data_IF_726495948254
#
_entry.id   IF_726495948254
#
_cell.length_a   1.000
_cell.length_b   1.000
_cell.length_c   1.000
_cell.angle_alpha   90.00
_cell.angle_beta   90.00
_cell.angle_gamma   90.00
#
_symmetry.space_group_name_H-M   'P 1'
#
loop_
_entity.id
_entity.type
_entity.pdbx_description
1 polymer ?
#
# COMPACT_ATOMS: atom_id res chain seq x y z
N UNK A 1 -12.31 -20.34 -3.32
CA UNK A 1 -11.73 -20.68 -2.64
C UNK A 1 -10.15 -19.75 -2.85
N UNK A 2 -9.82 -19.72 -4.32
CA UNK A 2 -8.41 -18.64 -4.71
C UNK A 2 -8.93 -17.91 -4.64
N UNK A 3 -10.43 -17.05 -4.65
CA UNK A 3 -10.75 -15.72 -5.08
C UNK A 3 -10.72 -14.95 -3.96
N UNK A 4 -10.57 -14.91 -2.57
CA UNK A 4 -10.37 -14.42 -0.87
C UNK A 4 -8.55 -13.78 -1.24
N UNK A 5 -7.57 -14.69 -1.31
CA UNK A 5 -6.40 -14.02 -1.37
C UNK A 5 -5.84 -13.23 -2.55
N UNK A 6 -6.87 -13.33 -3.62
CA UNK A 6 -6.64 -11.82 -4.94
C UNK A 6 -7.89 -11.31 -3.97
N UNK A 7 -8.46 -10.90 -3.48
CA UNK A 7 -9.52 -10.10 -2.75
C UNK A 7 -8.44 -9.13 -1.62
N UNK A 8 -7.64 -9.67 -0.69
CA UNK A 8 -7.14 -8.98 0.16
C UNK A 8 -5.82 -8.28 -0.36
N UNK A 9 -5.41 -8.95 -1.37
CA UNK A 9 -4.56 -7.88 -2.38
C UNK A 9 -4.76 -7.13 -3.07
N UNK A 10 -6.25 -6.98 -3.50
CA UNK A 10 -6.93 -6.09 -4.44
C UNK A 10 -7.40 -4.89 -3.42
N UNK A 11 -8.04 -5.45 -2.33
CA UNK A 11 -8.65 -4.33 -1.34
C UNK A 11 -8.10 -2.72 -1.02
N UNK A 12 -6.78 -2.65 -1.19
CA UNK A 12 -6.37 -1.41 -0.97
C UNK A 12 -5.92 -1.01 -2.75
N UNK A 13 -6.46 -1.35 -3.31
CA UNK A 13 -5.38 -1.34 -4.92
C UNK A 13 -6.82 -0.38 -5.60
N UNK A 14 -7.84 -1.35 -5.31
CA UNK A 14 -9.56 -0.63 -5.84
C UNK A 14 -10.36 0.31 -5.40
N UNK A 15 -9.09 0.44 -4.29
CA UNK A 15 -9.49 2.14 -3.63
C UNK A 15 -9.71 3.07 -4.32
N UNK A 16 -10.99 3.53 -5.05
CA UNK A 16 -11.41 5.19 -5.43
C UNK A 16 -10.64 6.20 -5.43
N UNK A 17 -10.49 6.26 -3.80
CA UNK A 17 -9.63 7.11 -3.14
C UNK A 17 -8.43 7.39 -3.78
N UNK A 18 -7.53 6.06 -3.94
CA UNK A 18 -6.22 6.09 -4.35
C UNK A 18 -5.98 6.20 -5.38
N UNK A 19 -7.12 5.90 -6.46
CA UNK A 19 -6.73 6.09 -7.57
C UNK A 19 -7.04 7.65 -8.26
N UNK A 20 -7.49 8.52 -7.71
CA UNK A 20 -7.79 9.93 -7.53
C UNK A 20 -7.08 10.59 -7.01
N UNK A 21 -6.53 10.26 -6.04
CA UNK A 21 -5.13 10.69 -5.32
C UNK A 21 -4.22 10.77 -6.51
N UNK A 22 -3.69 9.51 -6.66
CA UNK A 22 -2.33 8.97 -7.63
C UNK A 22 -2.92 10.19 -9.19
N UNK A 23 -4.04 9.95 -9.56
CA UNK A 23 -4.44 11.00 -11.08
C UNK A 23 -4.00 12.46 -10.65
N UNK A 24 -4.44 13.38 -9.70
CA UNK A 24 -4.44 14.38 -9.33
C UNK A 24 -3.11 14.71 -8.89
N UNK A 25 -2.23 13.59 -8.55
CA UNK A 25 -0.68 13.82 -7.76
C UNK A 25 0.07 13.91 -9.10
N UNK A 26 -0.22 13.24 -10.20
CA UNK A 26 0.85 13.26 -11.57
C UNK A 26 0.04 14.01 -12.13
N UNK A 27 -0.53 15.33 -12.32
CA UNK A 27 -1.20 16.30 -13.15
C UNK A 27 -2.34 15.95 -13.92
N UNK A 28 -3.11 14.94 -13.87
CA UNK A 28 -3.87 14.60 -14.39
C UNK A 28 -3.84 13.66 -16.08
N UNK A 29 -2.64 13.25 -15.76
CA UNK A 29 -1.90 12.01 -16.49
C UNK A 29 -2.59 10.69 -16.31
N UNK A 30 -3.00 9.93 -17.18
CA UNK A 30 -3.43 8.23 -17.25
C UNK A 30 -2.53 7.27 -16.53
N UNK A 31 -1.27 7.68 -17.31
CA UNK A 31 -0.21 6.34 -17.34
C UNK A 31 -0.15 6.32 -16.01
N UNK A 32 0.22 7.04 -15.18
CA UNK A 32 0.75 6.30 -13.69
C UNK A 32 -0.35 5.77 -12.53
N UNK A 33 -1.60 6.14 -12.97
CA UNK A 33 -2.30 5.47 -12.07
C UNK A 33 -3.17 4.41 -12.84
N UNK A 34 -3.06 3.57 -14.10
CA UNK A 34 -3.02 2.85 -15.01
C UNK A 34 -2.23 1.62 -14.28
N UNK A 35 -1.17 1.92 -14.65
CA UNK A 35 0.44 1.10 -14.53
C UNK A 35 0.28 0.87 -13.03
N UNK A 36 0.08 1.55 -11.82
CA UNK A 36 -0.08 1.26 -10.23
C UNK A 36 -1.18 -0.07 -10.19
N UNK A 37 -2.48 0.19 -10.71
CA UNK A 37 -3.62 -0.40 -11.02
C UNK A 37 -3.36 -1.83 -11.54
N UNK A 38 -2.68 -1.50 -12.83
CA UNK A 38 -2.07 -3.08 -13.52
C UNK A 38 -0.53 -3.43 -12.67
N UNK A 39 0.08 -3.01 -12.27
CA UNK A 39 1.35 -3.60 -11.79
C UNK A 39 0.71 -4.30 -10.46
N UNK A 40 0.00 -3.56 -9.25
CA UNK A 40 -0.47 -4.37 -8.42
C UNK A 40 -1.45 -5.65 -8.69
N UNK A 41 -2.16 -5.47 -9.59
CA UNK A 41 -2.88 -6.70 -10.12
C UNK A 41 -1.70 -8.08 -10.69
N UNK A 42 -0.92 -7.45 -11.62
CA UNK A 42 -0.30 -8.89 -11.90
C UNK A 42 0.60 -9.14 -10.73
N UNK A 43 1.17 -8.05 -9.46
CA UNK A 43 1.89 -8.79 -8.26
C UNK A 43 1.16 -9.69 -7.95
N UNK A 44 -0.09 -9.07 -6.85
CA UNK A 44 -1.32 -9.79 -6.41
C UNK A 44 -1.59 -11.60 -6.67
N UNK A 45 -2.00 -11.05 -8.69
CA UNK A 45 -2.11 -13.14 -8.76
C UNK A 45 -0.74 -13.71 -8.58
N UNK A 46 0.28 -12.58 -8.95
CA UNK A 46 1.55 -13.66 -9.05
C UNK A 46 1.91 -14.18 -7.61
N UNK A 47 2.41 -13.37 -6.64
CA UNK A 47 2.03 -13.53 -4.98
C UNK A 47 1.03 -14.19 -4.38
N UNK A 48 0.03 -14.28 -4.51
CA UNK A 48 -1.29 -15.20 -4.46
C UNK A 48 -1.04 -16.28 -5.05
N UNK A 49 -0.89 -16.59 -6.12
CA UNK A 49 -0.53 -17.97 -7.12
C UNK A 49 0.40 -18.89 -6.15
N UNK A 50 1.67 -18.24 -6.03
CA UNK A 50 2.74 -18.59 -5.42
C UNK A 50 2.79 -19.09 -4.36
N UNK A 51 1.76 -18.36 -3.43
CA UNK A 51 1.62 -18.79 -1.97
C UNK A 51 0.68 -20.15 -2.08
N UNK A 52 -0.11 -20.16 -2.88
CA UNK A 52 -1.59 -21.10 -3.08
C UNK A 52 -0.69 -22.59 -3.45
N UNK A 53 0.83 -22.24 -4.75
CA UNK A 53 1.27 -23.37 -4.49
C UNK A 53 2.40 -23.99 -3.93
N UNK A 54 2.89 -22.92 -2.93
CA UNK A 54 3.95 -23.56 -2.29
C UNK A 54 3.32 -23.61 -0.99
N UNK A 55 2.76 -23.02 -0.27
CA UNK A 55 1.73 -23.55 1.17
C UNK A 55 0.16 -24.21 0.92
N UNK A 56 0.09 -25.67 0.65
CA UNK A 56 -1.17 -25.91 0.74
C UNK A 56 -1.15 -27.01 2.09
N UNK A 57 -2.49 -26.41 2.28
CA UNK A 57 -3.00 -27.13 3.70
C UNK A 57 -3.87 -27.00 4.46
N UNK A 58 -2.99 -26.26 5.94
CA UNK A 58 -3.48 -25.98 6.85
C UNK A 58 -3.60 -24.94 7.11
N UNK A 59 -2.24 -24.28 7.17
CA UNK A 59 -2.04 -22.65 7.79
C UNK A 59 -3.06 -21.23 7.00
N UNK A 60 -3.44 -21.71 5.86
CA UNK A 60 -4.32 -21.03 5.75
C UNK A 60 -5.61 -20.97 5.52
N UNK A 61 -6.70 -22.10 6.22
CA UNK A 61 -7.60 -22.40 5.94
C UNK A 61 -8.10 -21.61 7.49
N UNK A 62 -6.94 -22.20 8.00
CA UNK A 62 -7.98 -21.78 9.56
C UNK A 62 -7.37 -20.24 10.01
N UNK A 63 -6.80 -19.67 9.01
CA UNK A 63 -6.65 -17.85 8.80
C UNK A 63 -8.08 -17.59 8.13
N UNK A 64 -8.80 -17.68 7.17
CA UNK A 64 -9.39 -17.13 6.43
C UNK A 64 -10.46 -17.36 7.61
N UNK A 65 -10.57 -18.59 7.65
CA UNK A 65 -11.75 -19.10 9.08
C UNK A 65 -11.77 -17.87 10.13
N UNK A 66 -10.52 -17.52 10.86
CA UNK A 66 -10.04 -16.48 11.75
C UNK A 66 -10.27 -15.53 11.34
N UNK A 67 -10.28 -14.85 10.26
CA UNK A 67 -9.83 -13.28 9.94
C UNK A 67 -11.66 -13.37 9.50
N UNK A 68 -11.91 -14.03 9.19
CA UNK A 68 -14.01 -14.19 8.61
C UNK A 68 -14.54 -14.40 9.93
N UNK A 69 -14.07 -14.95 10.90
CA UNK A 69 -14.52 -15.19 12.21
C UNK A 69 -14.44 -14.01 13.26
N UNK A 70 -13.32 -13.32 12.84
CA UNK A 70 -13.05 -12.13 13.58
C UNK A 70 -14.16 -10.52 13.03
N UNK A 71 -14.12 -11.19 11.78
CA UNK A 71 -15.44 -9.89 11.13
C UNK A 71 -16.76 -10.61 11.95
N UNK A 72 -16.98 -11.52 12.53
CA UNK A 72 -17.76 -12.15 13.44
C UNK A 72 -17.48 -11.75 14.88
N UNK A 73 -17.24 -10.51 15.00
CA UNK A 73 -17.35 -9.62 16.55
C UNK A 73 -18.65 -10.50 16.30
N UNK A 74 -19.49 -11.36 17.59
CA UNK A 74 -20.35 -11.56 18.51
C UNK A 74 -20.75 -9.86 18.68
N UNK A 75 -21.94 -9.27 17.83
CA UNK A 75 -22.85 -8.22 18.43
C UNK A 75 -23.79 -9.14 18.93
N UNK A 76 -23.79 -9.81 20.33
CA UNK A 76 -25.08 -9.87 21.19
C UNK A 76 -25.62 -8.47 20.70
N UNK A 77 -26.80 -8.79 20.21
CA UNK A 77 -27.41 -7.99 20.24
C UNK A 77 -28.21 -7.61 21.43
N UNK A 78 -27.61 -6.86 22.05
CA UNK A 78 -28.34 -5.54 23.27
C UNK A 78 -29.67 -5.15 22.30
N UNK A 79 -30.67 -5.05 22.07
CA UNK A 79 -31.83 -4.99 21.83
C UNK A 79 -32.08 -3.28 22.34
N UNK A 80 -31.40 -2.23 21.67
CA UNK A 80 -31.33 -1.22 22.16
C UNK A 80 -32.53 -0.61 20.98
N UNK A 81 -33.64 -0.02 21.73
CA UNK A 81 -34.75 0.52 20.76
C UNK A 81 -34.10 2.03 20.56
N UNK A 82 -33.19 2.11 18.90
CA UNK A 82 -33.03 3.30 18.79
C UNK A 82 -33.98 4.18 17.92
N UNK A 83 -34.22 5.36 18.93
CA UNK A 83 -34.86 6.22 18.16
C UNK A 83 -33.93 6.93 17.65
N UNK A 84 -34.19 7.11 16.09
CA UNK A 84 -33.28 7.17 14.54
C UNK A 84 -32.70 9.03 15.21
N UNK A 85 -31.34 8.80 15.21
CA UNK A 85 -30.10 9.78 15.68
C UNK A 85 -30.71 11.30 14.05
N UNK A 86 -31.18 12.10 14.09
CA UNK A 86 -31.04 13.12 13.39
C UNK A 86 -29.86 13.31 12.44
N UNK A 87 -30.15 13.19 10.48
CA UNK A 87 -29.21 13.09 10.06
C UNK A 87 -27.49 13.88 10.28
N UNK A 88 -28.07 15.22 10.62
CA UNK A 88 -26.94 16.00 11.35
C UNK A 88 -25.67 15.50 12.49
N UNK A 89 -26.74 15.03 13.54
CA UNK A 89 -25.76 14.15 14.45
C UNK A 89 -24.84 13.08 13.74
N UNK A 90 -25.57 12.43 12.75
CA UNK A 90 -24.69 11.60 12.04
C UNK A 90 -23.72 11.78 11.21
N UNK A 91 -24.05 13.00 10.20
CA UNK A 91 -22.82 13.78 9.53
C UNK A 91 -21.93 14.06 10.87
N UNK A 92 -21.95 14.74 11.33
CA UNK A 92 -20.95 15.34 12.72
C UNK A 92 -20.30 14.16 12.99
N UNK A 93 -20.83 13.37 13.70
CA UNK A 93 -19.49 12.66 14.10
C UNK A 93 -19.36 11.51 13.10
N UNK A 94 -19.40 11.64 11.53
CA UNK A 94 -18.45 11.30 10.38
C UNK A 94 -17.68 12.06 10.72
N UNK A 95 -18.10 13.32 10.64
CA UNK A 95 -17.03 14.64 10.40
C UNK A 95 -15.90 14.55 11.51
N UNK A 96 -15.97 14.47 12.38
CA UNK A 96 -14.98 14.23 13.64
C UNK A 96 -14.22 13.04 13.44
N UNK A 97 -14.82 12.23 12.97
CA UNK A 97 -14.06 10.47 13.28
C UNK A 97 -13.30 11.04 11.81
N UNK A 98 -13.51 11.88 10.93
CA UNK A 98 -12.57 11.69 9.52
C UNK A 98 -11.54 12.99 9.58
N UNK A 99 -11.82 13.83 10.99
CA UNK A 99 -10.71 14.65 11.46
C UNK A 99 -9.94 14.26 12.25
N UNK A 100 -10.33 13.44 13.06
CA UNK A 100 -9.29 13.03 14.08
C UNK A 100 -8.69 11.41 13.18
N UNK A 101 -8.85 10.96 12.04
CA UNK A 101 -8.02 10.18 10.96
C UNK A 101 -6.96 11.33 10.16
N UNK A 102 -7.74 12.33 10.00
CA UNK A 102 -6.90 13.44 9.67
C UNK A 102 -5.51 13.99 9.86
N UNK A 103 -5.98 14.23 11.01
CA UNK A 103 -4.99 14.12 12.06
C UNK A 103 -4.06 13.11 12.74
N UNK A 104 -4.45 11.79 12.68
CA UNK A 104 -3.78 11.30 12.72
C UNK A 104 -2.66 10.49 11.29
N UNK A 105 -3.09 10.86 10.59
CA UNK A 105 -2.03 11.01 8.90
C UNK A 105 -1.19 11.69 8.71
N UNK A 106 -1.86 13.41 8.90
CA UNK A 106 -1.07 14.31 9.10
C UNK A 106 -0.02 14.47 9.89
N UNK A 107 0.54 13.38 10.49
CA UNK A 107 1.88 13.58 11.23
C UNK A 107 2.54 12.98 10.66
N UNK A 108 2.28 12.00 9.77
CA UNK A 108 3.44 11.24 9.34
C UNK A 108 3.44 11.52 8.06
N UNK A 109 2.16 12.24 7.50
CA UNK A 109 2.90 13.30 5.70
C UNK A 109 3.98 14.36 6.55
N UNK A 110 3.59 15.02 7.31
CA UNK A 110 4.70 15.99 7.91
C UNK A 110 6.06 15.14 7.59
N UNK A 111 6.40 14.07 8.80
CA UNK A 111 7.73 13.60 8.40
C UNK A 111 8.16 13.14 7.07
N UNK A 112 7.76 12.62 6.65
CA UNK A 112 7.78 12.10 5.21
C UNK A 112 7.89 13.21 3.94
N UNK A 113 7.26 14.34 4.49
CA UNK A 113 8.10 15.38 3.49
C UNK A 113 8.85 16.26 3.57
N UNK A 114 9.40 16.13 5.18
CA UNK A 114 10.30 16.57 6.01
C UNK A 114 11.43 15.68 5.24
N UNK A 115 11.02 14.74 5.64
CA UNK A 115 12.33 13.31 4.86
C UNK A 115 12.16 13.51 3.59
N UNK A 116 11.49 14.00 2.43
CA UNK A 116 11.58 13.54 1.43
C UNK A 116 12.73 14.90 1.11
N UNK A 117 11.93 15.92 1.70
CA UNK A 117 12.88 17.65 1.90
C UNK A 117 14.37 17.62 2.10
N UNK A 118 14.57 16.60 2.67
CA UNK A 118 16.07 16.33 3.48
C UNK A 118 16.96 15.61 2.36
N UNK A 119 16.05 14.34 1.81
CA UNK A 119 17.21 13.87 0.71
C UNK A 119 16.80 14.75 -0.39
N UNK A 120 15.93 15.68 -0.84
CA UNK A 120 16.29 16.66 -2.16
C UNK A 120 17.06 17.68 -1.99
N UNK A 121 17.35 17.93 -0.52
CA UNK A 121 18.69 19.52 -0.10
C UNK A 121 19.95 18.31 0.28
N UNK A 122 20.27 17.36 0.90
CA UNK A 122 21.40 16.85 1.24
C UNK A 122 21.56 15.84 0.22
N UNK A 123 20.69 15.15 -0.31
CA UNK A 123 21.81 14.23 -1.69
C UNK A 123 22.12 15.21 -2.73
N UNK A 124 23.35 15.13 -3.13
CA UNK A 124 23.67 15.90 -4.30
C UNK A 124 23.00 15.24 -6.28
N UNK A 125 22.65 16.01 -6.62
CA UNK A 125 22.21 16.03 -8.10
C UNK A 125 22.91 14.69 -8.84
N UNK A 126 24.36 15.05 -8.26
CA UNK A 126 25.40 13.87 -9.21
C UNK A 126 25.24 12.77 -8.96
N UNK A 127 24.72 12.22 -7.53
CA UNK A 127 24.58 11.07 -6.96
C UNK A 127 23.12 10.64 -6.61
N UNK A 128 22.02 11.69 -7.35
CA UNK A 128 21.02 11.17 -8.03
C UNK A 128 20.27 10.58 -9.52
N UNK A 129 21.61 11.49 -10.52
CA UNK A 129 21.63 11.02 -11.52
C UNK A 129 22.41 9.96 -11.40
N UNK A 130 23.75 9.68 -11.46
CA UNK A 130 24.45 8.22 -10.52
C UNK A 130 23.64 6.96 -10.28
N UNK A 131 22.31 7.34 -9.65
CA UNK A 131 21.62 6.37 -9.12
C UNK A 131 20.27 6.26 -9.99
N UNK A 132 20.07 6.98 -10.73
CA UNK A 132 19.38 6.80 -11.90
C UNK A 132 19.45 6.60 -13.51
N UNK A 133 20.85 6.49 -13.49
CA UNK A 133 21.42 6.29 -14.44
C UNK A 133 21.38 5.00 -14.83
N UNK A 134 21.13 3.84 -13.61
CA UNK A 134 20.72 2.11 -14.37
C UNK A 134 19.47 2.20 -13.27
N UNK A 135 18.35 1.80 -14.06
CA UNK A 135 16.84 1.69 -14.50
C UNK A 135 17.20 1.14 -12.50
N UNK A 136 17.54 -0.44 -12.24
CA UNK A 136 17.54 -1.22 -11.90
C UNK A 136 17.81 -0.41 -10.05
N UNK A 137 18.90 0.12 -10.04
CA UNK A 137 19.52 0.97 -8.71
C UNK A 137 18.47 1.78 -8.42
N UNK A 138 17.63 2.78 -9.30
CA UNK A 138 16.82 3.34 -9.06
C UNK A 138 15.07 2.85 -8.68
N UNK A 139 15.21 1.21 -9.03
CA UNK A 139 13.85 0.45 -8.75
C UNK A 139 14.26 0.73 -6.98
N UNK A 140 15.29 -0.09 -6.48
CA UNK A 140 15.43 -0.47 -5.31
C UNK A 140 15.72 0.75 -4.44
N UNK A 141 16.27 1.61 -4.73
CA UNK A 141 16.74 2.75 -3.88
C UNK A 141 14.64 3.46 -3.93
N UNK A 142 13.70 3.55 -4.74
CA UNK A 142 12.43 3.65 -4.94
C UNK A 142 11.84 3.07 -3.98
N UNK A 143 11.78 1.54 -3.86
CA UNK A 143 11.46 0.51 -3.00
C UNK A 143 11.33 0.46 -1.31
N UNK A 144 13.05 0.31 -0.97
CA UNK A 144 13.83 1.02 -0.19
C UNK A 144 12.93 2.26 0.29
N UNK A 145 12.68 3.40 -0.08
CA UNK A 145 12.21 4.46 0.23
C UNK A 145 10.77 4.42 0.67
N UNK A 146 10.09 3.28 0.16
CA UNK A 146 8.58 3.01 -0.16
C UNK A 146 8.66 2.55 1.16
N UNK A 147 9.28 1.30 1.64
CA UNK A 147 9.34 0.72 2.91
C UNK A 147 9.22 1.44 3.98
N UNK A 148 10.51 2.85 3.97
CA UNK A 148 10.97 3.16 5.06
C UNK A 148 10.34 4.55 5.25
N UNK A 149 8.88 4.67 4.52
CA UNK A 149 8.31 5.97 4.57
C UNK A 149 7.09 4.96 4.84
N UNK A 150 6.50 4.32 4.43
CA UNK A 150 5.47 3.57 4.78
C UNK A 150 4.48 4.08 5.25
N UNK A 151 3.91 4.79 4.21
CA UNK A 151 2.52 5.56 4.37
C UNK A 151 1.48 5.48 4.03
N UNK A 152 0.20 5.86 4.47
CA UNK A 152 -0.91 5.26 3.57
C UNK A 152 -0.74 5.70 2.02
N UNK A 153 -1.56 4.42 1.56
CA UNK A 153 -1.69 4.48 -0.31
C UNK A 153 -1.88 5.85 -1.05
N UNK A 154 -2.82 6.76 -0.01
CA UNK A 154 -3.02 8.12 -0.90
C UNK A 154 -2.02 8.87 -0.38
N UNK A 155 -1.10 8.96 0.28
CA UNK A 155 -0.34 9.98 0.87
C UNK A 155 0.81 9.98 -0.34
N UNK A 156 1.61 8.14 -0.49
CA UNK A 156 2.35 7.84 -1.41
C UNK A 156 2.48 8.39 -2.57
N UNK A 157 1.14 9.01 -3.29
CA UNK A 157 1.12 9.06 -4.63
C UNK A 157 1.58 10.73 -4.72
N UNK A 158 1.71 12.07 -3.84
CA UNK A 158 2.57 12.74 -4.05
C UNK A 158 3.79 12.95 -3.30
N UNK A 159 4.26 12.12 -2.80
CA UNK A 159 5.43 11.73 -2.43
C UNK A 159 6.27 11.35 -3.58
N UNK A 160 5.42 10.22 -4.51
CA UNK A 160 5.79 9.67 -5.37
C UNK A 160 6.49 10.58 -6.74
N UNK A 161 4.97 11.71 -6.64
CA UNK A 161 5.00 12.82 -7.58
C UNK A 161 6.10 13.70 -7.81
N UNK A 162 6.56 13.99 -6.59
CA UNK A 162 7.78 14.71 -5.79
C UNK A 162 8.96 14.21 -6.56
N UNK A 163 8.75 13.31 -6.84
CA UNK A 163 10.36 12.63 -7.43
C UNK A 163 10.20 12.75 -8.99
N UNK A 164 9.05 12.95 -9.53
CA UNK A 164 8.87 12.23 -11.05
C UNK A 164 10.38 13.28 -12.28
N UNK A 165 10.51 13.79 -11.85
CA UNK A 165 11.98 14.82 -12.37
C UNK A 165 13.48 13.97 -12.16
N UNK A 166 13.55 13.03 -10.92
CA UNK A 166 14.29 12.96 -10.48
C UNK A 166 14.84 11.27 -10.70
N UNK A 167 13.77 10.54 -10.88
CA UNK A 167 13.83 8.96 -11.29
C UNK A 167 12.49 8.72 -12.86
N UNK A 168 13.24 7.40 -13.00
CA UNK A 168 12.37 6.85 -13.63
C UNK A 168 10.86 6.51 -13.42
N UNK A 169 10.52 6.65 -14.84
CA UNK A 169 8.93 6.09 -14.64
C UNK A 169 8.83 5.02 -13.38
N UNK A 170 9.20 3.94 -14.50
CA UNK A 170 9.98 2.34 -13.73
C UNK A 170 9.88 2.41 -12.39
N UNK A 171 10.56 3.15 -11.11
CA UNK A 171 11.08 3.09 -10.14
C UNK A 171 9.99 4.10 -9.69
N UNK A 172 9.61 4.71 -9.64
CA UNK A 172 8.21 5.17 -9.56
C UNK A 172 6.99 4.59 -8.78
N UNK A 173 6.60 3.95 -10.15
CA UNK A 173 6.01 2.96 -10.39
C UNK A 173 6.25 1.56 -9.42
N UNK A 174 7.40 1.68 -9.04
CA UNK A 174 7.74 0.25 -8.19
C UNK A 174 7.30 0.87 -6.65
N UNK A 175 7.63 1.98 -6.49
CA UNK A 175 7.28 2.94 -5.26
C UNK A 175 5.58 2.80 -4.75
N UNK A 176 4.83 3.22 -5.96
CA UNK A 176 3.43 3.06 -5.52
C UNK A 176 2.44 2.14 -5.54
N UNK A 177 3.34 0.56 -5.90
CA UNK A 177 2.85 -0.75 -6.25
C UNK A 177 3.57 -1.69 -4.84
N UNK A 178 4.31 -1.08 -4.71
CA UNK A 178 5.11 -1.71 -3.20
C UNK A 178 4.82 -1.40 -2.08
N UNK A 179 4.85 0.31 -1.96
CA UNK A 179 4.58 0.77 -0.84
C UNK A 179 2.89 0.52 0.15
N UNK A 180 1.76 0.47 -0.64
CA UNK A 180 0.71 -0.40 0.10
C UNK A 180 0.54 -1.98 0.09
N UNK A 181 1.68 -2.46 -0.36
CA UNK A 181 1.33 -3.71 -0.52
C UNK A 181 2.74 -4.38 0.66
N UNK A 182 3.61 -3.43 1.35
CA UNK A 182 4.28 -3.96 2.17
C UNK A 182 4.89 -2.57 2.86
N UNK A 183 4.42 -2.60 3.75
CA UNK A 183 4.13 -1.33 5.07
C UNK A 183 4.67 -2.19 6.13
N UNK A 184 5.48 -1.51 7.01
CA UNK A 184 6.09 -1.62 8.40
C UNK A 184 4.49 -2.37 9.15
N UNK A 185 3.14 -1.57 8.86
CA UNK A 185 1.98 -2.05 9.98
C UNK A 185 1.35 -3.47 9.43
N UNK A 186 1.65 -3.64 8.28
CA UNK A 186 1.11 -4.50 7.56
C UNK A 186 2.04 -5.99 7.55
N UNK A 187 3.18 -5.57 7.65
CA UNK A 187 4.33 -6.85 7.78
C UNK A 187 4.39 -7.24 9.63
N UNK A 188 4.11 -5.98 10.40
CA UNK A 188 3.93 -6.40 11.83
C UNK A 188 2.22 -7.21 12.15
N UNK A 189 1.36 -6.92 11.61
CA UNK A 189 0.06 -7.61 11.07
C UNK A 189 -0.04 -8.82 10.77
N UNK A 190 1.15 -9.18 9.82
CA UNK A 190 1.13 -10.40 9.15
C UNK A 190 2.25 -11.45 9.91
N UNK A 191 3.14 -10.55 10.65
CA UNK A 191 3.87 -11.27 11.71
C UNK A 191 3.30 -12.23 12.79
N UNK A 192 2.00 -11.39 13.50
CA UNK A 192 1.84 -11.73 14.17
C UNK A 192 0.12 -12.38 13.88
N UNK A 193 0.13 -12.68 12.54
CA UNK A 193 -1.41 -13.18 12.07
C UNK A 193 -0.43 -14.63 11.67
N UNK A 194 0.60 -14.46 10.99
CA UNK A 194 1.99 -15.76 10.38
C UNK A 194 2.71 -16.24 10.55
N UNK A 195 3.52 -17.51 10.85
CA UNK A 195 4.64 -17.64 11.00
C UNK A 195 5.60 -16.83 10.33
N UNK A 196 6.69 -16.43 11.17
CA UNK A 196 7.67 -15.57 10.04
C UNK A 196 8.29 -15.85 8.95
N UNK A 197 8.58 -17.42 8.51
CA UNK A 197 8.74 -17.74 7.39
C UNK A 197 7.95 -17.75 6.51
N UNK A 198 6.58 -17.76 6.54
CA UNK A 198 5.42 -17.43 5.54
C UNK A 198 5.32 -15.64 4.93
N UNK A 199 5.58 -14.78 6.34
CA UNK A 199 5.87 -13.37 6.22
C UNK A 199 6.61 -13.23 5.41
N UNK A 200 8.12 -13.48 5.41
CA UNK A 200 9.36 -13.43 4.96
C UNK A 200 9.03 -13.81 3.41
N UNK A 201 8.18 -14.59 3.24
CA UNK A 201 8.14 -15.31 1.56
C UNK A 201 6.96 -14.83 1.12
N UNK A 202 6.22 -14.22 1.34
CA UNK A 202 5.55 -13.13 1.01
C UNK A 202 6.09 -11.84 0.54
N UNK A 203 6.91 -11.08 1.85
CA UNK A 203 7.72 -10.07 1.39
C UNK A 203 8.31 -10.46 0.28
N UNK A 204 9.04 -11.22 0.26
CA UNK A 204 10.78 -11.38 -0.41
C UNK A 204 9.62 -11.55 -2.16
N UNK A 205 8.81 -12.69 -2.53
CA UNK A 205 7.99 -12.42 -3.32
C UNK A 205 7.47 -11.54 -4.21
N UNK A 206 6.85 -10.72 -3.03
CA UNK A 206 6.32 -9.06 -3.55
C UNK A 206 7.28 -8.49 -4.23
N UNK A 207 8.50 -8.20 -3.22
CA UNK A 207 9.56 -7.66 -3.43
C UNK A 207 10.36 -7.89 -5.22
N UNK A 208 10.30 -9.30 -5.56
CA UNK A 208 10.70 -9.61 -6.58
C UNK A 208 9.93 -9.55 -7.17
N UNK A 209 8.29 -9.62 -7.55
CA UNK A 209 7.65 -9.51 -8.55
C UNK A 209 7.38 -8.24 -9.07
N UNK A 210 7.48 -7.32 -7.97
CA UNK A 210 7.44 -5.58 -8.76
C UNK A 210 8.91 -5.38 -9.16
N UNK A 211 9.94 -5.59 -8.56
CA UNK A 211 11.22 -5.52 -9.71
C UNK A 211 10.84 -6.09 -10.87
N UNK A 212 10.39 -7.01 -11.11
CA UNK A 212 10.24 -7.33 -12.48
C UNK A 212 9.32 -7.09 -13.33
N UNK A 213 7.78 -6.47 -12.87
CA UNK A 213 7.40 -5.67 -13.20
C UNK A 213 7.90 -4.20 -13.38
N UNK A 214 8.32 -3.63 -12.67
CA UNK A 214 9.03 -2.29 -12.96
C UNK A 214 10.32 -2.11 -13.87
N UNK A 215 11.39 -3.41 -14.45
CA UNK A 215 11.91 -3.32 -15.33
C UNK A 215 11.50 -3.75 -16.61
N UNK A 216 10.12 -4.10 -16.61
CA UNK A 216 9.39 -4.62 -17.92
C UNK A 216 8.70 -3.40 -18.42
N UNK A 217 8.68 -2.61 -17.62
CA UNK A 217 7.80 -1.08 -18.04
C UNK A 217 9.38 -0.03 -18.21
#
# INVERSE_FOLDING_TARGET
>A
MHTGIAFMLTAPIVNPIVFLSTYIAFGNTWEIPLLRVAGSLVVSIVVGTLVAYCYKGEALQHFVAKKTAATHHDHAHCTHTHAEPHFWVKVWHSLQHSIDEFFAVGKFLVFGALLAAAMQVYVKTSVLSALGDNKLTAILVMIVLAFVLSLCSEADAFIAASFRGLFPQSAIVAFLVFGPMIDVKNILMMMNAFKVKLTLFIVSATTVTTILFALFI
#
